data_IF_024829135832
#
_entry.id   IF_024829135832
#
_cell.length_a   1.000
_cell.length_b   1.000
_cell.length_c   1.000
_cell.angle_alpha   90.00
_cell.angle_beta   90.00
_cell.angle_gamma   90.00
#
_symmetry.space_group_name_H-M   'P 1'
#
loop_
_entity.id
_entity.type
_entity.pdbx_description
1 polymer ?
#
# COMPACT_ATOMS: atom_id res chain seq x y z
N UNK A 1 12.49 -22.14 -27.31
CA UNK A 1 11.90 -20.90 -27.00
C UNK A 1 10.98 -20.38 -26.40
N UNK A 2 10.76 -20.20 -25.02
CA UNK A 2 9.78 -19.58 -23.95
C UNK A 2 9.45 -18.59 -24.84
N UNK A 3 8.42 -18.51 -25.15
CA UNK A 3 7.81 -17.04 -26.07
C UNK A 3 8.20 -15.78 -24.24
N UNK A 4 8.60 -14.88 -24.39
CA UNK A 4 8.18 -13.63 -23.57
C UNK A 4 7.18 -13.14 -23.39
N UNK A 5 5.91 -13.38 -22.62
CA UNK A 5 5.13 -12.16 -22.62
C UNK A 5 5.53 -10.47 -22.24
N UNK A 6 5.44 -9.43 -22.57
CA UNK A 6 5.66 -8.15 -22.15
C UNK A 6 4.46 -7.68 -20.90
N UNK A 7 5.23 -7.25 -19.39
CA UNK A 7 4.14 -6.96 -18.52
C UNK A 7 3.53 -5.76 -19.07
N UNK A 8 1.75 -5.56 -18.70
CA UNK A 8 1.29 -4.31 -19.07
C UNK A 8 0.70 -3.79 -17.62
N UNK A 9 -0.17 -2.90 -17.91
CA UNK A 9 -0.92 -2.15 -16.69
C UNK A 9 -1.88 -3.32 -16.04
N UNK A 10 -2.60 -4.40 -16.71
CA UNK A 10 -3.31 -5.43 -16.36
C UNK A 10 -2.74 -6.08 -16.39
N UNK A 11 -1.85 -6.85 -16.94
CA UNK A 11 -1.01 -8.35 -16.43
C UNK A 11 -1.48 -8.73 -15.29
N UNK A 12 -1.85 -9.61 -15.29
CA UNK A 12 -2.16 -10.83 -13.98
C UNK A 12 -1.23 -11.77 -14.17
N UNK A 13 -0.34 -11.91 -13.12
CA UNK A 13 0.81 -13.31 -13.19
C UNK A 13 0.59 -14.58 -12.41
N UNK A 14 1.18 -15.68 -12.52
CA UNK A 14 0.66 -16.21 -11.49
C UNK A 14 0.99 -16.15 -10.31
N UNK A 15 -0.13 -16.56 -8.96
CA UNK A 15 0.25 -16.10 -7.48
C UNK A 15 -0.87 -16.97 -7.35
N UNK A 16 -0.50 -17.51 -5.84
CA UNK A 16 -1.92 -18.26 -5.09
C UNK A 16 -2.45 -17.33 -4.49
N UNK A 17 -3.76 -16.83 -4.18
CA UNK A 17 -4.53 -15.56 -3.72
C UNK A 17 -5.60 -16.34 -3.16
N UNK A 18 -5.72 -16.13 -2.10
CA UNK A 18 -7.16 -16.48 -0.95
C UNK A 18 -7.85 -15.18 -0.73
N UNK A 19 -9.35 -15.18 -0.36
CA UNK A 19 -9.76 -14.16 0.24
C UNK A 19 -9.85 -14.01 1.36
N UNK A 20 -9.81 -13.72 2.33
CA UNK A 20 -9.28 -12.95 3.46
C UNK A 20 -10.50 -12.83 4.40
N UNK A 21 -11.06 -12.65 5.25
CA UNK A 21 -11.92 -12.17 6.58
C UNK A 21 -11.16 -11.57 7.60
N UNK A 22 -10.73 -10.59 7.84
CA UNK A 22 -9.76 -9.74 9.30
C UNK A 22 -11.43 -9.59 10.36
N UNK A 23 -10.76 -10.31 11.67
CA UNK A 23 -11.81 -9.92 12.57
C UNK A 23 -11.28 -8.76 13.47
N UNK A 24 -11.53 -7.88 13.45
CA UNK A 24 -10.95 -6.65 14.37
C UNK A 24 -11.42 -6.81 16.12
N UNK A 25 -10.47 -6.31 16.51
CA UNK A 25 -10.96 -6.17 18.51
C UNK A 25 -12.19 -5.49 18.49
N UNK A 26 -12.77 -5.00 18.44
CA UNK A 26 -14.07 -4.19 18.38
C UNK A 26 -14.96 -4.71 17.56
N UNK A 27 -14.87 -5.80 17.04
CA UNK A 27 -15.83 -7.04 16.52
C UNK A 27 -16.26 -6.76 15.25
N UNK A 28 -15.74 -6.19 14.10
CA UNK A 28 -15.90 -6.22 12.51
C UNK A 28 -15.45 -7.06 11.82
N UNK A 29 -15.86 -7.56 10.90
CA UNK A 29 -15.32 -8.59 9.96
C UNK A 29 -14.88 -7.67 8.36
N UNK A 30 -13.39 -7.68 8.34
CA UNK A 30 -13.00 -7.07 7.17
C UNK A 30 -12.61 -7.69 5.89
N UNK A 31 -12.68 -7.07 4.41
CA UNK A 31 -12.72 -8.31 3.53
C UNK A 31 -11.15 -7.52 3.05
N UNK A 32 -10.87 -9.04 2.45
CA UNK A 32 -9.02 -8.52 2.24
C UNK A 32 -8.57 -9.75 1.07
N UNK A 33 -8.05 -10.20 0.85
CA UNK A 33 -6.95 -10.84 -0.09
C UNK A 33 -5.70 -10.98 0.31
N UNK A 34 -4.75 -12.11 0.16
CA UNK A 34 -3.85 -12.32 0.48
C UNK A 34 -2.91 -13.22 -1.12
N UNK A 35 -1.96 -13.12 -1.85
CA UNK A 35 -1.39 -13.35 -3.21
C UNK A 35 -0.12 -13.59 -2.42
N UNK A 36 0.07 -14.65 -2.61
CA UNK A 36 1.61 -15.62 -1.93
C UNK A 36 2.03 -16.05 -3.53
N UNK A 37 3.36 -16.08 -3.11
CA UNK A 37 4.34 -16.74 -4.51
C UNK A 37 3.72 -17.73 -4.86
N UNK A 38 3.49 -17.88 -6.32
CA UNK A 38 3.22 -19.46 -6.92
C UNK A 38 3.49 -20.99 -6.52
N UNK A 39 5.00 -21.13 -6.31
CA UNK A 39 5.95 -21.94 -6.09
C UNK A 39 7.12 -21.90 -4.58
N UNK A 40 6.97 -20.90 -4.45
CA UNK A 40 7.56 -20.68 -3.46
C UNK A 40 7.54 -19.69 -1.87
N UNK A 41 8.07 -20.08 -0.64
CA UNK A 41 7.74 -19.28 0.32
C UNK A 41 8.19 -17.99 -0.22
N UNK A 42 7.18 -16.92 0.98
CA UNK A 42 7.48 -15.29 0.35
C UNK A 42 8.71 -14.86 1.20
N UNK A 43 9.70 -13.80 0.68
CA UNK A 43 11.00 -13.73 1.33
C UNK A 43 10.38 -12.21 2.36
N UNK A 44 9.39 -11.90 2.16
CA UNK A 44 8.73 -10.80 2.83
C UNK A 44 7.25 -10.41 2.51
N UNK A 45 6.42 -9.46 3.18
CA UNK A 45 5.03 -9.33 3.53
C UNK A 45 4.73 -7.88 3.14
N UNK A 46 4.12 -7.60 2.43
CA UNK A 46 3.33 -5.65 1.96
C UNK A 46 2.09 -6.25 2.66
N UNK A 47 2.07 -5.33 3.61
CA UNK A 47 0.43 -5.00 4.53
C UNK A 47 -0.02 -3.68 3.77
N UNK A 48 -0.70 -3.76 2.81
CA UNK A 48 -1.20 -2.80 2.19
C UNK A 48 -2.29 -1.81 3.06
N UNK A 49 -1.72 -0.38 2.95
CA UNK A 49 -3.40 0.34 3.46
C UNK A 49 -3.49 1.69 2.24
N UNK A 50 -4.91 1.20 2.15
CA UNK A 50 -5.39 1.95 0.66
C UNK A 50 -5.79 3.92 1.66
N UNK A 51 -5.65 4.30 0.23
CA UNK A 51 -5.67 5.63 0.40
C UNK A 51 -7.69 6.25 0.97
N UNK A 52 -7.81 7.16 1.08
CA UNK A 52 -8.85 7.77 1.75
C UNK A 52 -10.38 7.31 1.19
N UNK A 53 -10.67 6.56 2.18
CA UNK A 53 -12.37 5.68 1.55
C UNK A 53 -13.29 6.59 0.98
N UNK A 54 -13.48 7.93 1.75
CA UNK A 54 -14.47 8.78 1.21
C UNK A 54 -14.26 9.22 -0.27
N UNK A 55 -13.10 9.00 -0.77
CA UNK A 55 -12.67 9.39 -1.92
C UNK A 55 -12.12 8.30 -2.84
N UNK A 56 -12.72 7.23 -3.04
CA UNK A 56 -12.72 6.15 -3.74
C UNK A 56 -11.85 5.16 -3.21
N UNK A 57 -11.04 5.06 -2.18
CA UNK A 57 -9.43 4.75 -1.87
C UNK A 57 -10.32 2.67 -1.08
N UNK A 58 -9.60 2.24 -1.80
CA UNK A 58 -9.76 0.70 -1.55
C UNK A 58 -8.59 -0.38 -1.66
N UNK A 59 -8.93 -1.29 -1.26
CA UNK A 59 -7.60 -2.50 -1.53
C UNK A 59 -7.56 -2.83 -2.86
N UNK A 60 -8.22 -2.75 -3.56
CA UNK A 60 -8.10 -2.24 -5.30
C UNK A 60 -7.90 -1.25 -5.49
N UNK A 61 -7.30 -0.47 -5.42
CA UNK A 61 -6.80 0.66 -5.64
C UNK A 61 -5.63 0.66 -6.21
N UNK A 62 -5.56 0.90 -7.53
CA UNK A 62 -4.75 0.78 -8.79
C UNK A 62 -3.31 0.10 -8.00
N UNK A 63 -2.33 0.71 -7.08
CA UNK A 63 -0.93 0.37 -6.91
C UNK A 63 -1.07 -0.99 -6.12
N UNK A 64 -1.99 -0.90 -5.00
CA UNK A 64 -2.11 -2.15 -4.55
C UNK A 64 -2.33 -3.77 -5.38
N UNK A 65 -3.56 -3.40 -6.50
CA UNK A 65 -3.97 -4.44 -7.43
C UNK A 65 -2.75 -4.68 -8.50
N UNK A 66 -2.08 -3.84 -8.40
CA UNK A 66 -0.42 -4.06 -9.59
C UNK A 66 0.42 -5.05 -8.51
N UNK A 67 -0.01 -4.41 -7.29
CA UNK A 67 1.33 -5.55 -6.66
C UNK A 67 0.94 -7.04 -5.97
N UNK A 68 -0.36 -6.71 -5.54
CA UNK A 68 -0.72 -7.97 -5.91
C UNK A 68 -0.69 -8.84 -6.86
N UNK A 69 -0.79 -8.22 -8.15
CA UNK A 69 -0.69 -8.96 -9.18
C UNK A 69 0.14 -9.58 -9.98
N UNK A 70 1.57 -9.00 -9.77
CA UNK A 70 2.57 -8.73 -9.75
C UNK A 70 3.74 -9.55 -9.02
N UNK A 71 3.94 -8.57 -7.97
CA UNK A 71 5.02 -8.89 -6.64
C UNK A 71 5.33 -10.27 -6.14
N UNK A 72 4.09 -11.25 -6.11
CA UNK A 72 4.55 -12.54 -5.41
C UNK A 72 4.85 -13.64 -6.53
N UNK A 73 4.72 -12.99 -8.40
CA UNK A 73 5.36 -13.94 -8.90
C UNK A 73 6.95 -12.92 -9.81
N UNK A 74 6.91 -11.80 -9.19
CA UNK A 74 8.37 -11.15 -9.70
C UNK A 74 9.09 -11.28 -8.20
N UNK A 75 9.03 -10.74 -7.41
CA UNK A 75 9.80 -10.91 -6.15
C UNK A 75 9.62 -11.91 -4.85
N UNK A 76 8.53 -12.79 -4.84
CA UNK A 76 8.90 -13.72 -4.01
C UNK A 76 7.99 -12.91 -2.93
N UNK A 77 6.88 -12.09 -2.74
CA UNK A 77 6.88 -11.15 -1.73
C UNK A 77 5.07 -11.86 -1.71
N UNK A 78 4.61 -11.84 -0.09
CA UNK A 78 3.39 -12.24 -0.12
C UNK A 78 2.69 -10.66 -0.09
N UNK A 79 1.58 -10.51 -0.69
CA UNK A 79 0.84 -8.90 -0.77
C UNK A 79 -0.30 -9.00 0.38
N UNK A 80 -0.53 -8.43 1.03
CA UNK A 80 -1.61 -8.75 2.07
C UNK A 80 -2.51 -7.56 1.93
N UNK A 81 -3.84 -7.11 1.25
CA UNK A 81 -4.45 -5.88 1.21
C UNK A 81 -5.94 -6.34 1.43
N UNK A 82 -6.49 -5.10 2.21
CA UNK A 82 -7.77 -4.84 2.53
C UNK A 82 -8.64 -3.57 2.50
N UNK A 83 -9.64 -3.92 2.41
CA UNK A 83 -10.21 -2.75 2.69
C UNK A 83 -10.86 -2.51 4.68
N UNK A 84 -10.33 -1.34 4.94
CA UNK A 84 -10.43 -0.76 5.90
C UNK A 84 -12.14 -0.84 6.32
N UNK A 85 -12.65 -0.47 7.60
CA UNK A 85 -14.30 -0.67 7.78
C UNK A 85 -15.20 0.56 7.03
N UNK A 86 -16.22 -0.27 6.65
CA UNK A 86 -17.17 0.95 5.61
C UNK A 86 -16.75 0.51 4.39
N UNK A 87 -15.56 0.35 3.84
CA UNK A 87 -15.21 0.63 2.52
C UNK A 87 -15.59 -0.59 1.76
N UNK A 88 -15.95 -0.29 0.45
CA UNK A 88 -16.18 -1.43 -0.40
C UNK A 88 -15.24 -1.60 -1.90
N UNK A 89 -15.20 -2.47 -2.68
CA UNK A 89 -14.40 -2.92 -3.34
C UNK A 89 -15.24 -4.20 -4.44
N UNK A 90 -14.24 -4.20 -5.19
CA UNK A 90 -15.05 -5.79 -5.97
C UNK A 90 -15.14 -6.76 -5.44
N UNK A 91 -14.48 -7.00 -4.18
CA UNK A 91 -14.22 -8.21 -3.51
C UNK A 91 -15.46 -8.23 -2.11
N UNK A 92 -16.55 -7.14 -1.99
CA UNK A 92 -17.17 -7.15 -1.03
C UNK A 92 -16.90 -5.23 -0.25
N UNK A 93 -17.90 -5.55 1.30
CA UNK A 93 -17.78 -4.62 1.45
C UNK A 93 -17.60 -4.84 3.23
N UNK A 94 -16.60 -4.28 3.78
CA UNK A 94 -15.76 -4.18 5.46
C UNK A 94 -16.83 -3.84 5.68
N UNK A 95 -17.14 -4.69 7.34
CA UNK A 95 -18.32 -3.83 8.12
C UNK A 95 -17.55 -2.57 8.92
N UNK A 96 -19.01 -1.88 9.39
CA UNK A 96 -18.81 -0.89 10.34
C UNK A 96 -18.69 0.80 9.08
N UNK A 97 -17.91 1.75 9.80
CA UNK A 97 -18.34 2.81 8.66
C UNK A 97 -16.63 3.39 9.58
N UNK A 98 -16.19 4.51 8.05
CA UNK A 98 -15.22 5.22 8.04
C UNK A 98 -15.13 6.31 9.30
N UNK A 99 -14.42 5.80 10.53
CA UNK A 99 -13.81 6.73 11.64
C UNK A 99 -12.70 7.66 11.60
N UNK A 100 -12.54 8.38 10.46
CA UNK A 100 -11.60 9.28 10.05
C UNK A 100 -9.73 9.00 11.06
N UNK A 101 -9.61 7.45 10.98
CA UNK A 101 -8.69 7.19 11.70
C UNK A 101 -8.42 6.29 13.01
N UNK A 102 -9.26 6.74 13.69
CA UNK A 102 -9.52 6.15 15.04
C UNK A 102 -10.07 4.49 15.17
N UNK A 103 -10.77 4.19 14.46
CA UNK A 103 -11.18 2.77 14.38
C UNK A 103 -10.06 2.18 13.71
N UNK A 104 -10.02 2.57 12.46
CA UNK A 104 -8.81 1.99 11.38
C UNK A 104 -7.96 1.44 12.20
N UNK A 105 -7.39 1.81 13.64
CA UNK A 105 -6.18 1.41 14.11
C UNK A 105 -6.69 -0.06 14.72
N UNK A 106 -7.73 -0.37 14.81
CA UNK A 106 -8.25 -2.11 15.17
C UNK A 106 -8.16 -2.98 13.39
N UNK A 107 -8.22 -2.13 12.35
CA UNK A 107 -8.15 -2.64 11.08
C UNK A 107 -6.65 -3.10 10.56
N UNK A 108 -6.08 -2.09 11.21
CA UNK A 108 -4.54 -2.50 11.06
C UNK A 108 -4.03 -3.49 11.92
N UNK A 109 -4.50 -3.52 13.29
CA UNK A 109 -4.36 -4.46 14.53
C UNK A 109 -4.58 -5.64 13.74
N UNK A 110 -5.92 -6.33 13.20
CA UNK A 110 -6.73 -7.37 12.69
C UNK A 110 -5.34 -7.56 11.24
N UNK A 111 -5.10 -6.88 10.12
CA UNK A 111 -4.46 -7.45 9.51
C UNK A 111 -2.88 -7.43 9.98
N UNK A 112 -2.20 -7.03 10.72
CA UNK A 112 -0.87 -7.78 11.66
C UNK A 112 -0.83 -8.92 12.36
N UNK A 113 -1.87 -8.65 12.79
CA UNK A 113 -2.41 -10.25 13.94
C UNK A 113 -2.48 -11.68 12.76
N UNK A 114 -3.17 -10.87 11.74
CA UNK A 114 -3.38 -12.17 10.49
C UNK A 114 -1.92 -12.48 9.76
N UNK A 115 -1.10 -11.85 9.84
CA UNK A 115 0.25 -11.72 9.07
C UNK A 115 0.96 -12.48 10.11
N UNK A 116 0.92 -12.41 11.49
CA UNK A 116 1.62 -13.19 12.55
C UNK A 116 0.87 -14.66 12.73
N UNK A 117 -0.54 -14.89 12.99
CA UNK A 117 -0.50 -16.04 13.01
C UNK A 117 -0.47 -16.88 11.76
N UNK A 118 -0.42 -16.45 10.35
CA UNK A 118 -0.35 -17.07 9.22
C UNK A 118 1.51 -17.05 9.07
N UNK A 119 2.61 -17.14 9.88
CA UNK A 119 3.63 -16.74 9.80
C UNK A 119 4.46 -16.11 8.69
N UNK A 120 3.71 -15.01 8.35
CA UNK A 120 3.89 -14.03 7.37
C UNK A 120 5.45 -13.63 7.46
N UNK A 121 6.52 -13.99 6.80
CA UNK A 121 7.67 -12.98 7.17
C UNK A 121 7.30 -11.44 6.95
N UNK A 122 8.99 -11.25 7.83
CA UNK A 122 9.23 -9.72 7.69
C UNK A 122 8.41 -8.94 6.88
N UNK A 123 7.13 -8.48 7.63
CA UNK A 123 6.11 -7.52 7.77
C UNK A 123 6.44 -5.72 7.22
N UNK A 124 6.44 -5.62 5.62
CA UNK A 124 6.09 -3.84 5.91
C UNK A 124 4.98 -3.56 5.78
N UNK A 125 4.31 -2.13 6.48
CA UNK A 125 3.77 -1.50 5.92
C UNK A 125 3.91 -0.56 4.67
N UNK A 126 3.08 -1.01 3.37
CA UNK A 126 2.61 0.18 2.66
C UNK A 126 1.70 0.51 2.16
N UNK A 127 1.72 1.92 2.53
CA UNK A 127 0.84 2.75 3.06
C UNK A 127 0.59 3.64 1.99
N UNK A 128 -0.43 4.19 1.59
CA UNK A 128 -0.90 5.30 0.82
C UNK A 128 -2.06 6.75 0.91
N UNK A 129 -1.06 7.83 1.04
CA UNK A 129 -1.97 8.61 1.63
C UNK A 129 -2.97 8.63 2.77
N UNK A 130 -3.99 8.56 3.24
CA UNK A 130 -4.57 8.83 4.29
C UNK A 130 -3.89 6.95 4.95
N UNK A 131 -3.95 5.66 4.34
CA UNK A 131 -3.22 4.94 5.06
C UNK A 131 -1.75 5.47 5.82
N UNK A 132 -0.54 6.00 4.84
CA UNK A 132 0.20 6.79 5.19
C UNK A 132 0.22 7.31 6.92
N UNK A 133 -0.79 8.18 6.93
CA UNK A 133 -1.21 8.62 8.74
C UNK A 133 -1.64 7.28 9.66
N UNK A 134 -2.34 6.25 8.84
CA UNK A 134 -2.45 5.65 9.85
C UNK A 134 -1.03 4.88 10.46
N UNK A 135 -0.54 4.02 9.20
CA UNK A 135 0.69 3.39 9.31
C UNK A 135 2.01 4.44 10.50
N UNK A 136 1.81 5.84 10.28
CA UNK A 136 2.47 6.68 11.28
C UNK A 136 2.30 6.59 12.60
N UNK A 137 0.33 7.15 12.76
CA UNK A 137 0.04 6.58 14.14
C UNK A 137 0.33 5.24 14.71
N UNK A 138 -0.12 4.23 13.86
CA UNK A 138 -0.19 2.90 14.53
C UNK A 138 0.36 1.83 14.03
N UNK A 139 1.38 1.65 13.23
CA UNK A 139 2.40 0.91 12.46
C UNK A 139 3.75 0.95 13.56
N UNK A 140 3.56 0.77 14.70
CA UNK A 140 4.53 0.67 15.55
C UNK A 140 4.66 -0.75 16.19
N UNK A 141 4.39 -1.56 15.42
CA UNK A 141 4.15 -3.12 15.97
C UNK A 141 5.38 -4.33 16.24
N UNK A 142 5.56 -5.04 16.98
CA UNK A 142 6.42 -6.01 16.40
C UNK A 142 6.88 -6.57 15.52
N UNK A 143 5.94 -6.79 14.67
CA UNK A 143 6.07 -8.35 13.82
C UNK A 143 6.41 -7.12 12.54
N UNK A 144 6.19 -5.63 12.38
CA UNK A 144 6.53 -4.57 11.36
C UNK A 144 8.25 -4.32 10.98
N UNK A 145 8.90 -4.68 10.30
CA UNK A 145 9.77 -4.32 9.96
C UNK A 145 10.45 -2.96 9.46
N UNK A 146 9.69 -2.10 9.02
CA UNK A 146 9.47 -0.97 8.71
C UNK A 146 8.16 -0.70 7.70
N UNK A 147 8.47 0.86 6.92
CA UNK A 147 7.33 1.59 6.53
C UNK A 147 7.44 1.75 5.49
N UNK A 148 6.96 2.05 4.29
CA UNK A 148 7.15 2.69 2.99
C UNK A 148 5.56 3.50 2.92
N UNK A 149 5.90 4.88 2.92
CA UNK A 149 4.45 5.97 2.64
C UNK A 149 4.84 6.27 1.47
N UNK A 150 3.50 6.42 0.80
CA UNK A 150 3.45 6.94 -0.48
C UNK A 150 2.28 7.91 -0.59
N UNK A 151 3.03 9.07 -1.13
CA UNK A 151 2.00 10.44 -0.91
C UNK A 151 2.16 10.78 0.75
N UNK A 152 2.58 10.36 1.74
CA UNK A 152 2.19 11.16 2.93
C UNK A 152 1.62 12.59 3.06
N UNK A 153 0.73 12.41 3.37
CA UNK A 153 -0.07 14.21 3.48
C UNK A 153 0.01 14.45 5.04
N UNK A 154 0.47 14.22 6.06
CA UNK A 154 0.63 14.15 7.62
C UNK A 154 -0.25 14.98 7.81
N UNK A 155 -1.63 14.56 7.55
CA UNK A 155 -2.70 15.07 7.93
C UNK A 155 -3.44 14.83 9.33
N UNK A 156 -3.18 13.67 10.11
CA UNK A 156 -3.29 13.46 11.45
C UNK A 156 -2.48 13.04 11.75
N UNK A 157 -1.59 12.31 11.23
CA UNK A 157 -0.57 12.08 12.12
C UNK A 157 0.56 13.22 12.51
N UNK A 158 0.87 13.27 13.92
CA UNK A 158 1.64 14.45 14.75
C UNK A 158 2.66 13.84 14.81
N UNK A 159 3.63 15.48 15.45
CA UNK A 159 4.89 15.47 15.72
C UNK A 159 5.62 14.02 16.62
N UNK A 160 4.78 13.58 17.57
CA UNK A 160 4.38 12.72 18.23
C UNK A 160 4.47 11.11 17.71
N UNK A 161 3.93 11.04 16.73
CA UNK A 161 4.00 9.97 15.95
C UNK A 161 5.60 9.67 15.16
N UNK A 162 5.76 10.80 15.00
CA UNK A 162 6.97 10.66 14.04
C UNK A 162 8.03 10.83 14.94
N UNK A 163 8.12 11.13 15.80
CA UNK A 163 9.13 10.80 17.33
C UNK A 163 9.27 9.69 17.56
N UNK A 164 8.10 9.06 17.52
CA UNK A 164 7.74 7.48 18.10
C UNK A 164 8.79 6.52 17.14
N UNK A 165 8.30 7.18 15.74
CA UNK A 165 9.20 6.17 14.66
C UNK A 165 10.28 6.60 14.73
N UNK A 166 10.92 7.75 15.17
CA UNK A 166 12.52 8.58 14.96
C UNK A 166 13.21 7.69 16.45
N UNK A 167 12.94 7.04 17.55
CA UNK A 167 12.92 6.67 18.57
C UNK A 167 12.85 4.76 18.25
N UNK A 168 12.50 4.44 17.45
CA UNK A 168 12.13 3.39 17.45
C UNK A 168 13.16 2.63 15.98
N UNK A 169 13.79 3.57 15.01
CA UNK A 169 15.00 3.62 14.66
C UNK A 169 14.73 2.52 13.39
N UNK A 170 13.45 2.04 13.22
CA UNK A 170 12.99 0.66 12.28
C UNK A 170 12.89 1.51 10.60
N UNK A 171 13.53 1.22 9.76
CA UNK A 171 13.42 1.64 8.32
C UNK A 171 12.16 2.36 7.78
N UNK A 172 12.25 3.44 7.54
CA UNK A 172 10.91 4.53 6.50
C UNK A 172 11.47 5.00 5.67
N UNK A 173 10.33 4.86 5.00
CA UNK A 173 10.66 5.38 3.47
C UNK A 173 9.44 6.12 3.38
N UNK A 174 9.64 7.24 2.44
CA UNK A 174 8.29 7.94 2.00
C UNK A 174 8.63 8.41 0.43
N UNK A 175 7.87 7.76 -0.51
CA UNK A 175 8.03 8.33 -1.99
C UNK A 175 7.15 9.40 -1.98
N UNK A 176 7.16 10.84 -2.67
CA UNK A 176 7.15 11.75 -2.50
C UNK A 176 7.18 12.01 -3.86
N UNK A 177 5.62 12.25 -4.51
CA UNK A 177 5.49 12.63 -5.80
C UNK A 177 5.93 14.22 -5.81
N UNK A 178 6.64 14.77 -6.74
CA UNK A 178 6.96 16.41 -7.21
C UNK A 178 6.00 17.16 -7.66
N UNK A 179 5.16 16.47 -7.97
CA UNK A 179 3.67 17.47 -8.31
C UNK A 179 2.40 16.82 -6.95
N UNK A 180 2.79 16.91 -6.12
CA UNK A 180 1.72 16.41 -5.10
C UNK A 180 1.68 17.69 -4.53
N UNK A 181 -0.21 17.56 -4.44
CA UNK A 181 -1.21 18.80 -4.15
C UNK A 181 -0.97 18.61 -2.53
N UNK A 182 -0.77 18.01 -1.81
CA UNK A 182 -0.71 18.13 -0.09
C UNK A 182 0.40 18.05 0.67
N UNK A 183 1.66 17.03 0.07
CA UNK A 183 3.34 17.70 0.29
C UNK A 183 4.11 17.47 -0.35
N UNK A 184 4.77 18.40 -0.59
CA UNK A 184 5.48 18.37 -1.88
C UNK A 184 7.14 18.01 -1.27
N UNK A 185 8.10 17.43 -2.05
CA UNK A 185 9.53 16.72 -1.27
C UNK A 185 10.21 17.69 -0.52
N UNK A 186 10.44 18.89 -1.20
CA UNK A 186 10.90 19.82 0.10
C UNK A 186 10.26 19.98 1.98
N UNK A 187 8.86 20.22 1.77
CA UNK A 187 8.42 19.68 2.71
C UNK A 187 8.45 18.56 3.48
N UNK A 188 8.18 17.65 2.25
CA UNK A 188 8.55 16.22 3.14
C UNK A 188 10.05 16.49 4.06
N UNK A 189 10.76 16.52 3.47
CA UNK A 189 12.10 16.55 4.05
C UNK A 189 12.28 17.68 5.35
N UNK A 190 11.70 18.63 5.23
CA UNK A 190 11.30 19.13 6.30
C UNK A 190 10.79 18.75 7.60
N UNK A 191 9.87 17.99 7.55
CA UNK A 191 8.59 17.17 8.67
C UNK A 191 9.51 16.16 8.52
N UNK A 192 9.92 15.33 7.95
CA UNK A 192 10.68 14.02 8.53
C UNK A 192 12.03 14.24 8.32
N UNK A 193 12.36 15.75 8.82
CA UNK A 193 13.65 15.92 9.72
C UNK A 193 13.82 15.75 11.20
N UNK A 194 12.96 15.17 11.88
CA UNK A 194 13.00 14.68 12.80
C UNK A 194 12.92 13.11 12.59
N UNK A 195 12.79 13.03 11.84
CA UNK A 195 12.92 11.01 12.02
C UNK A 195 14.94 10.58 10.91
N UNK A 196 15.26 10.64 11.65
CA UNK A 196 16.82 10.89 11.43
C UNK A 196 16.91 9.32 10.16
N UNK A 197 16.55 8.24 10.34
CA UNK A 197 16.48 6.78 9.48
C UNK A 197 15.10 7.10 8.51
N UNK A 198 14.66 8.25 8.29
CA UNK A 198 13.66 8.18 7.19
C UNK A 198 14.22 8.53 5.85
N UNK A 199 14.02 7.77 4.76
CA UNK A 199 14.52 8.09 3.45
C UNK A 199 13.14 8.96 2.73
N UNK A 200 13.43 10.31 2.21
CA UNK A 200 12.64 10.70 1.11
C UNK A 200 13.02 10.73 -0.13
N UNK A 201 12.18 10.06 -1.03
CA UNK A 201 12.23 9.39 -2.25
C UNK A 201 11.44 10.68 -3.25
N UNK A 202 12.43 11.83 -3.71
CA UNK A 202 11.23 12.38 -4.43
C UNK A 202 11.19 11.81 -5.96
N UNK A 203 9.92 11.40 -6.50
CA UNK A 203 9.55 11.56 -7.56
C UNK A 203 9.10 12.41 -8.91
N UNK A 204 9.90 12.67 -9.24
CA UNK A 204 9.41 14.26 -10.24
C UNK A 204 8.74 13.57 -11.07
N UNK A 205 7.66 14.78 -11.66
CA UNK A 205 6.58 14.66 -12.38
C UNK A 205 5.78 13.96 -11.98
N UNK A 206 5.56 13.18 -10.90
CA UNK A 206 4.44 12.25 -10.32
C UNK A 206 3.92 12.93 -10.00
N UNK A 207 2.14 12.83 -9.44
CA UNK A 207 0.96 13.77 -8.70
C UNK A 207 0.63 12.60 -7.46
N UNK A 208 0.06 12.84 -7.02
CA UNK A 208 -0.69 12.39 -5.35
C UNK A 208 -1.21 10.71 -5.98
N UNK A 209 -1.77 10.66 -6.75
CA UNK A 209 -2.56 9.05 -7.45
C UNK A 209 -1.54 8.74 -8.35
N UNK A 210 -0.43 8.98 -8.38
CA UNK A 210 0.69 7.90 -8.93
C UNK A 210 -0.11 7.29 -10.66
N UNK A 211 -0.62 8.16 -11.01
CA UNK A 211 -0.76 7.95 -12.53
C UNK A 211 0.05 7.09 -13.47
N UNK A 212 0.04 6.22 -14.18
CA UNK A 212 1.59 6.36 -14.80
C UNK A 212 2.68 6.15 -13.89
N UNK A 213 2.88 6.23 -12.78
CA UNK A 213 4.09 5.81 -12.22
C UNK A 213 3.90 4.54 -11.43
N UNK A 214 3.07 3.47 -11.35
CA UNK A 214 2.57 2.41 -10.81
C UNK A 214 4.29 1.17 -10.73
N UNK A 215 4.54 1.35 -11.99
CA UNK A 215 6.03 0.60 -12.45
C UNK A 215 7.11 1.02 -11.46
N UNK A 216 6.93 2.04 -11.76
CA UNK A 216 8.38 3.20 -10.84
C UNK A 216 8.00 2.76 -9.26
N UNK A 217 7.08 2.64 -8.89
CA UNK A 217 6.36 2.73 -7.38
C UNK A 217 6.79 1.14 -6.76
N UNK A 218 6.59 0.25 -7.81
CA UNK A 218 6.63 -0.92 -7.64
C UNK A 218 8.03 -1.52 -7.52
N UNK A 219 8.92 -0.82 -8.61
CA UNK A 219 10.51 -1.25 -8.45
C UNK A 219 11.49 -0.45 -6.92
N UNK A 220 10.28 0.94 -6.36
CA UNK A 220 11.19 1.23 -5.19
C UNK A 220 10.66 0.52 -4.16
N UNK A 221 9.56 -0.03 -4.12
CA UNK A 221 9.30 -0.97 -3.13
C UNK A 221 9.90 -1.88 -2.78
N UNK A 222 9.92 -2.73 -4.10
CA UNK A 222 10.80 -4.07 -3.68
C UNK A 222 12.30 -3.42 -3.54
N UNK A 223 13.00 -2.85 -4.25
CA UNK A 223 14.38 -2.51 -3.67
C UNK A 223 14.57 -2.13 -2.73
N UNK A 224 13.54 -1.62 -1.39
CA UNK A 224 13.86 -1.94 0.06
C UNK A 224 13.63 -3.00 0.83
N UNK A 225 12.19 -3.70 0.36
CA UNK A 225 12.03 -5.06 0.96
C UNK A 225 12.83 -6.61 0.21
N UNK A 226 12.89 -6.07 -0.76
CA UNK A 226 13.91 -7.38 -1.51
C UNK A 226 14.78 -6.89 -2.29
N UNK A 227 15.74 -5.98 -1.96
CA UNK A 227 17.01 -5.65 -3.18
C UNK A 227 17.50 -6.84 -4.00
N UNK A 228 17.53 -7.81 -3.50
CA UNK A 228 18.09 -8.55 -4.52
C UNK A 228 17.24 -9.04 -5.99
N UNK A 229 15.70 -8.57 -5.85
CA UNK A 229 14.84 -8.77 -6.20
C UNK A 229 14.48 -7.80 -7.05
N UNK A 230 14.95 -6.33 -7.54
CA UNK A 230 15.44 -5.33 -8.11
C UNK A 230 16.34 -5.39 -8.99
N UNK A 231 16.33 -4.69 -10.38
CA UNK A 231 14.68 -3.96 -10.62
C UNK A 231 14.10 -4.94 -11.32
N UNK A 232 12.76 -5.24 -11.31
CA UNK A 232 11.53 -5.84 -11.72
C UNK A 232 11.70 -6.18 -13.40
N UNK A 233 12.08 -7.50 -13.38
CA UNK A 233 11.42 -7.49 -14.62
C UNK A 233 10.58 -6.90 -15.47
N UNK A 234 10.09 -6.68 -17.19
CA UNK A 234 9.34 -6.08 -17.86
C UNK A 234 8.80 -6.88 -18.72
N UNK A 235 9.55 -8.58 -18.45
CA UNK A 235 8.68 -9.42 -19.16
C UNK A 235 8.70 -10.61 -18.28
N UNK A 236 7.82 -11.42 -19.09
CA UNK A 236 7.53 -12.77 -17.96
C UNK A 236 7.80 -13.90 -19.19
N UNK A 237 8.32 -15.16 -18.56
CA UNK A 237 8.70 -16.26 -19.35
C UNK A 237 7.42 -17.21 -19.29
N UNK A 238 6.35 -16.93 -19.11
CA UNK A 238 5.12 -17.71 -19.19
C UNK A 238 3.97 -17.57 -19.10
N UNK A 239 2.97 -18.13 -19.27
CA UNK A 239 1.12 -17.66 -19.39
C UNK A 239 1.25 -16.62 -18.60
N UNK A 240 0.32 -14.92 -19.13
CA UNK A 240 0.02 -14.35 -18.16
C UNK A 240 -1.42 -14.66 -18.86
N UNK A 241 -2.43 -13.94 -17.89
CA UNK A 241 -3.56 -13.28 -17.98
C UNK A 241 -3.67 -11.85 -17.69
N UNK A 242 -5.04 -11.61 -18.51
CA UNK A 242 -5.44 -9.87 -19.24
C UNK A 242 -6.44 -9.92 -18.35
N UNK A 243 -6.63 -8.66 -17.23
CA UNK A 243 -7.75 -8.67 -16.51
C UNK A 243 -8.23 -7.39 -17.13
N UNK A 244 -10.05 -7.58 -16.92
CA UNK A 244 -10.80 -6.55 -17.27
C UNK A 244 -10.22 -5.55 -16.47
N UNK A 245 -10.09 -4.35 -16.42
CA UNK A 245 -9.74 -3.27 -15.75
C UNK A 245 -11.23 -2.06 -15.57
N UNK A 246 -12.37 -2.33 -16.81
CA UNK A 246 -13.07 -1.47 -16.88
C UNK A 246 -14.44 -1.42 -15.59
N UNK A 247 -14.32 -1.95 -14.98
CA UNK A 247 -14.94 -2.25 -13.27
C UNK A 247 -14.71 -1.18 -12.66
N UNK A 248 -13.24 -1.59 -12.58
CA UNK A 248 -12.76 -0.37 -12.05
C UNK A 248 -12.24 1.27 -12.15
N UNK A 249 -12.75 1.55 -14.24
CA UNK A 249 -12.30 2.40 -14.42
C UNK A 249 -13.72 3.72 -13.57
N UNK A 250 -14.95 3.05 -13.22
CA UNK A 250 -15.97 3.73 -13.10
C UNK A 250 -15.88 4.39 -11.31
N UNK A 251 -15.41 3.99 -10.57
CA UNK A 251 -15.71 3.79 -9.09
C UNK A 251 -14.24 4.81 -8.84
N UNK A 252 -13.28 5.19 -9.62
CA UNK A 252 -12.17 6.23 -9.30
C UNK A 252 -12.23 7.62 -10.03
N UNK A 253 -12.70 7.74 -11.36
CA UNK A 253 -13.53 8.98 -11.72
C UNK A 253 -14.74 9.30 -10.92
N UNK A 254 -15.42 8.78 -10.42
CA UNK A 254 -16.49 9.28 -9.78
C UNK A 254 -16.14 10.34 -8.63
N UNK A 255 -15.26 9.36 -7.94
CA UNK A 255 -14.56 10.33 -6.37
C UNK A 255 -14.05 11.09 -6.62
N UNK A 256 -13.39 11.59 -7.59
CA UNK A 256 -12.76 12.62 -7.81
C UNK A 256 -13.02 13.63 -8.35
N UNK A 257 -14.46 14.13 -8.97
CA UNK A 257 -15.22 14.96 -9.49
C UNK A 257 -15.39 15.81 -9.04
N UNK A 258 -15.80 15.87 -7.30
CA UNK A 258 -16.51 16.56 -6.65
C UNK A 258 -15.76 17.19 -5.81
N UNK A 259 -14.42 16.80 -5.03
CA UNK A 259 -13.66 17.37 -4.42
C UNK A 259 -13.66 18.50 -4.08
N UNK A 260 -13.89 19.64 -3.33
CA UNK A 260 -13.30 21.44 -3.55
C UNK A 260 -11.93 21.07 -2.29
N UNK A 261 -10.96 21.75 -3.02
CA UNK A 261 -10.06 22.13 -2.33
C UNK A 261 -9.58 22.56 -1.34
N UNK A 262 -9.02 21.73 -0.10
CA UNK A 262 -9.41 22.58 0.95
C UNK A 262 -8.88 24.31 1.22
N UNK A 263 -9.19 25.12 1.51
CA UNK A 263 -8.66 26.26 2.14
C UNK A 263 -7.11 26.35 2.57
N UNK A 264 -6.82 27.19 1.97
CA UNK A 264 -4.83 27.06 2.09
C UNK A 264 -5.03 28.06 3.55
N UNK A 265 -4.10 27.33 3.78
CA UNK A 265 -3.57 27.88 5.76
C UNK A 265 -2.33 28.26 5.16
#
# INVERSE_FOLDING_TARGET
MTTKSRIRGNTVLPARREAVTLHTTDGLALVGEVALPPQSEPVATLVCLHPLPTHGGMMDSHLFRKAAWRLPALADLAVLRFNTRGTSSLQGTSEGEFDAGAGEQHDLAAALEYAEYHDLPRVWLVAWSFGADLALRYGLDPVVVGAILLSPPLRSSTDDDLDAWAADGRPLVALVPGLDDYLRPPQARERFARVPQAEIVAVEGAKHLWVGDAERVLDEVVARVAPGRSPLPTTWPGPVETADTSAYADRTVAAFADVPMPPER
#
